data_IF_799434820297
#
_entry.id   IF_799434820297
#
_cell.length_a   1.000
_cell.length_b   1.000
_cell.length_c   1.000
_cell.angle_alpha   90.00
_cell.angle_beta   90.00
_cell.angle_gamma   90.00
#
_symmetry.space_group_name_H-M   'P 1'
#
loop_
_entity.id
_entity.type
_entity.pdbx_description
1 polymer ?
#
# COMPACT_ATOMS: atom_id res chain seq x y z
N UNK A 1 -4.72 -26.95 1.26
CA UNK A 1 -3.21 -26.38 0.69
C UNK A 1 -1.98 -26.51 1.34
N UNK A 2 -0.72 -27.04 0.30
CA UNK A 2 0.61 -27.69 0.45
C UNK A 2 1.73 -26.63 1.32
N UNK A 3 2.95 -27.21 1.79
CA UNK A 3 3.64 -26.32 2.20
C UNK A 3 4.06 -25.10 2.07
N UNK A 4 4.01 -25.33 0.38
CA UNK A 4 4.48 -24.32 -0.08
C UNK A 4 3.46 -23.19 -0.38
N UNK A 5 2.52 -23.26 -1.10
CA UNK A 5 1.57 -22.31 -0.79
C UNK A 5 1.16 -21.96 0.35
N UNK A 6 1.10 -22.32 1.14
CA UNK A 6 1.10 -22.04 2.56
C UNK A 6 2.27 -20.69 2.78
N UNK A 7 3.57 -20.74 2.38
CA UNK A 7 4.35 -19.85 2.84
C UNK A 7 4.11 -18.71 1.46
N UNK A 8 3.93 -19.31 0.69
CA UNK A 8 3.63 -18.28 -0.45
C UNK A 8 2.24 -17.12 0.20
N UNK A 9 0.81 -17.81 0.87
CA UNK A 9 -0.01 -16.88 0.98
C UNK A 9 0.78 -16.41 2.36
N UNK A 10 1.51 -16.44 3.54
CA UNK A 10 2.13 -15.84 4.74
C UNK A 10 3.15 -14.87 4.09
N UNK A 11 3.95 -14.81 3.00
CA UNK A 11 4.56 -13.74 2.57
C UNK A 11 3.23 -12.48 1.73
N UNK A 12 2.94 -12.99 1.04
CA UNK A 12 1.86 -12.00 0.51
C UNK A 12 1.07 -11.36 1.47
N UNK A 13 0.38 -11.88 2.36
CA UNK A 13 -0.31 -11.19 3.52
C UNK A 13 0.68 -10.55 4.09
N UNK A 14 2.12 -10.50 4.49
CA UNK A 14 3.07 -9.45 5.53
C UNK A 14 3.45 -8.55 4.09
N UNK A 15 3.26 -8.90 3.12
CA UNK A 15 3.45 -8.02 2.02
C UNK A 15 2.59 -6.70 2.13
N UNK A 16 1.35 -7.44 1.66
CA UNK A 16 0.32 -6.38 2.01
C UNK A 16 0.53 -5.53 3.34
N UNK A 17 0.54 -5.96 4.30
CA UNK A 17 0.62 -5.31 5.61
C UNK A 17 1.34 -4.28 5.66
N UNK A 18 2.85 -4.45 4.78
CA UNK A 18 3.73 -3.49 4.85
C UNK A 18 3.72 -1.82 3.60
N UNK A 19 2.72 -2.74 2.81
CA UNK A 19 2.58 -2.16 1.58
C UNK A 19 0.97 -0.92 2.05
N UNK A 20 0.64 -1.23 3.30
CA UNK A 20 -1.14 -0.79 3.46
C UNK A 20 0.07 0.56 4.74
N UNK A 21 0.42 0.00 5.59
CA UNK A 21 1.40 0.96 6.48
C UNK A 21 2.28 1.77 5.55
N UNK A 22 2.57 1.77 4.34
CA UNK A 22 3.70 2.16 3.48
C UNK A 22 2.40 3.49 2.95
N UNK A 23 1.33 3.44 2.49
CA UNK A 23 0.35 4.19 1.95
C UNK A 23 -0.33 4.98 3.57
N UNK A 24 -0.39 4.78 4.62
CA UNK A 24 -0.62 5.15 5.69
C UNK A 24 0.02 6.33 5.90
N UNK A 25 1.71 6.30 5.45
CA UNK A 25 2.44 7.10 5.65
C UNK A 25 2.48 8.44 4.97
N UNK A 26 2.06 8.13 3.74
CA UNK A 26 2.04 8.61 2.43
C UNK A 26 0.84 10.04 2.75
N UNK A 27 -0.20 9.45 3.09
CA UNK A 27 -1.41 9.91 3.37
C UNK A 27 -1.51 10.97 4.96
N UNK A 28 -0.76 10.30 5.48
CA UNK A 28 -0.28 11.28 7.35
C UNK A 28 0.99 12.83 6.80
N UNK A 29 1.37 11.91 6.06
CA UNK A 29 2.50 13.04 5.07
C UNK A 29 1.55 14.25 4.43
N UNK A 30 0.38 13.58 3.48
CA UNK A 30 -0.37 15.18 2.93
C UNK A 30 -0.61 15.96 4.47
N UNK A 31 -1.48 15.11 4.90
CA UNK A 31 -2.22 15.97 6.10
C UNK A 31 -1.75 17.02 6.79
N UNK A 32 -0.12 16.41 7.11
CA UNK A 32 0.93 17.07 7.82
C UNK A 32 1.20 18.10 7.10
N UNK A 33 1.30 18.34 5.62
CA UNK A 33 2.32 18.81 4.40
C UNK A 33 0.45 20.40 4.23
N UNK A 34 -0.47 20.06 4.18
CA UNK A 34 -1.64 20.70 4.24
C UNK A 34 -1.92 21.65 5.75
N UNK A 35 -1.31 21.30 7.31
CA UNK A 35 -1.58 21.86 7.92
C UNK A 35 -0.71 23.01 8.23
N UNK A 36 0.40 22.88 7.71
CA UNK A 36 1.62 23.64 7.62
C UNK A 36 1.16 24.69 6.35
N UNK A 37 0.95 25.82 6.71
CA UNK A 37 0.28 26.83 5.63
C UNK A 37 1.54 27.27 5.45
N UNK A 38 2.38 26.79 4.48
CA UNK A 38 4.05 26.81 3.60
C UNK A 38 2.94 27.21 2.31
N UNK A 39 3.65 27.75 1.36
CA UNK A 39 3.61 28.01 -0.03
C UNK A 39 4.19 27.14 -0.97
N UNK A 40 5.09 26.22 -0.14
CA UNK A 40 5.94 25.87 -1.18
C UNK A 40 5.38 23.99 -0.96
N UNK A 41 4.72 23.62 -0.57
CA UNK A 41 4.45 22.03 -0.32
C UNK A 41 3.70 21.41 -1.02
N UNK A 42 3.06 22.17 -2.39
CA UNK A 42 2.24 21.65 -3.39
C UNK A 42 2.86 20.78 -4.35
N UNK A 43 4.54 20.75 -4.87
CA UNK A 43 5.17 20.07 -5.03
C UNK A 43 5.07 18.39 -4.82
N UNK A 44 5.38 18.58 -3.48
CA UNK A 44 5.57 17.33 -2.84
C UNK A 44 4.58 17.00 -1.97
N UNK A 45 2.94 17.22 -1.80
CA UNK A 45 2.09 17.40 -2.08
C UNK A 45 1.48 16.26 -3.13
N UNK A 46 1.68 17.02 -4.58
CA UNK A 46 1.40 16.45 -5.82
C UNK A 46 2.21 15.35 -5.77
N UNK A 47 3.20 15.13 -5.08
CA UNK A 47 4.13 13.54 -5.07
C UNK A 47 4.06 12.48 -4.64
N UNK A 48 3.42 12.79 -3.09
CA UNK A 48 2.59 12.09 -2.25
C UNK A 48 1.36 11.57 -2.88
N UNK A 49 0.01 12.16 -3.46
CA UNK A 49 -0.57 11.89 -4.18
C UNK A 49 -0.30 10.68 -5.26
N UNK A 50 0.60 10.81 -6.14
CA UNK A 50 1.34 10.10 -7.15
C UNK A 50 1.65 8.75 -6.38
N UNK A 51 2.39 9.15 -5.45
CA UNK A 51 2.89 8.04 -4.23
C UNK A 51 1.47 6.54 -3.99
N UNK A 52 0.97 7.93 -3.11
CA UNK A 52 -0.74 7.09 -2.67
C UNK A 52 -1.41 6.45 -3.87
N UNK A 53 -1.43 7.08 -5.14
CA UNK A 53 -2.30 6.40 -6.09
C UNK A 53 -1.37 4.30 -6.44
N UNK A 54 -0.11 4.63 -7.03
CA UNK A 54 0.69 3.68 -6.88
C UNK A 54 0.23 2.59 -6.05
N UNK A 55 0.70 2.88 -4.59
CA UNK A 55 0.28 2.11 -3.59
C UNK A 55 -1.16 1.30 -3.42
N UNK A 56 -2.31 1.89 -3.89
CA UNK A 56 -3.32 1.70 -3.84
C UNK A 56 -3.45 0.58 -4.86
N UNK A 57 -2.59 0.84 -6.11
CA UNK A 57 -2.90 0.02 -7.22
C UNK A 57 -2.05 -1.45 -6.80
N UNK A 58 -0.67 -1.25 -5.84
CA UNK A 58 -0.15 -2.44 -5.91
C UNK A 58 -0.82 -3.46 -4.48
N UNK A 59 -1.34 -2.55 -3.95
CA UNK A 59 -2.47 -2.82 -2.85
C UNK A 59 -3.35 -3.70 -3.15
N UNK A 60 -3.99 -3.80 -4.49
CA UNK A 60 -5.40 -4.35 -5.03
C UNK A 60 -4.63 -5.16 -5.65
N UNK A 61 -3.75 -5.36 -6.49
CA UNK A 61 -2.92 -6.39 -6.72
C UNK A 61 -2.63 -7.73 -6.27
N UNK A 62 -1.92 -7.67 -4.88
CA UNK A 62 -1.46 -8.10 -3.43
C UNK A 62 -2.77 -8.77 -3.19
N UNK A 63 -3.75 -8.13 -2.65
CA UNK A 63 -5.20 -8.55 -2.73
C UNK A 63 -5.80 -9.60 -3.49
N UNK A 64 -5.50 -9.25 -4.95
CA UNK A 64 -5.95 -10.38 -5.88
C UNK A 64 -5.50 -11.44 -5.77
N UNK A 65 -4.60 -11.31 -5.93
CA UNK A 65 -3.25 -12.73 -5.41
C UNK A 65 -3.61 -13.48 -4.38
N UNK A 66 -3.84 -13.08 -2.98
CA UNK A 66 -4.27 -13.12 -1.86
C UNK A 66 -5.17 -14.21 -2.25
N UNK A 67 -6.75 -13.60 -2.66
CA UNK A 67 -7.84 -14.40 -3.07
C UNK A 67 -7.60 -15.47 -3.87
N UNK A 68 -7.10 -15.40 -4.80
CA UNK A 68 -6.60 -16.67 -5.68
C UNK A 68 -6.04 -17.30 -5.46
N UNK A 69 -5.06 -17.42 -4.32
CA UNK A 69 -4.00 -18.60 -3.59
C UNK A 69 -5.35 -19.09 -2.80
N UNK A 70 -5.97 -18.18 -1.45
CA UNK A 70 -6.85 -18.87 -0.91
C UNK A 70 -8.17 -19.14 -1.65
N UNK A 71 -8.82 -18.76 -2.65
CA UNK A 71 -9.61 -20.03 -3.22
C UNK A 71 -9.06 -21.59 -4.29
N UNK A 72 -7.51 -21.34 -4.05
CA UNK A 72 -7.43 -22.62 -4.86
C UNK A 72 -7.27 -23.71 -2.91
N UNK A 73 -7.33 -23.06 -2.16
CA UNK A 73 -7.44 -24.25 -1.04
C UNK A 73 -8.17 -24.85 -0.92
#
# INVERSE_FOLDING_TARGET
>A
MNFLSKKVLDFQKKKLESSEETLKKYIQEIERLEKIKNSDNSKEIKNNQKMIKIWIDNIEKIKKEIKKLESRQ
#
